data_IF_499677849801
#
_entry.id   IF_499677849801
#
_cell.length_a   1.000
_cell.length_b   1.000
_cell.length_c   1.000
_cell.angle_alpha   90.00
_cell.angle_beta   90.00
_cell.angle_gamma   90.00
#
_symmetry.space_group_name_H-M   'P 1'
#
loop_
_entity.id
_entity.type
_entity.pdbx_description
1 polymer ?
#
# COMPACT_ATOMS: atom_id res chain seq x y z
N UNK A 1 20.22 24.95 -34.47
CA UNK A 1 20.77 23.75 -34.66
C UNK A 1 20.89 23.23 -33.56
N UNK A 2 21.77 23.54 -32.94
CA UNK A 2 22.45 23.17 -31.56
C UNK A 2 21.24 22.62 -30.70
N UNK A 3 20.86 23.99 -30.21
CA UNK A 3 20.15 24.12 -28.95
C UNK A 3 18.94 23.00 -29.33
N UNK A 4 18.14 23.09 -30.73
CA UNK A 4 16.90 22.33 -30.40
C UNK A 4 17.15 20.30 -29.81
N UNK A 5 18.58 20.69 -30.26
CA UNK A 5 18.94 18.88 -30.39
C UNK A 5 19.12 19.12 -28.53
N UNK A 6 19.33 20.03 -27.86
CA UNK A 6 19.54 19.92 -26.31
C UNK A 6 17.95 20.02 -25.69
N UNK A 7 17.13 20.52 -26.29
CA UNK A 7 15.81 20.52 -25.67
C UNK A 7 14.80 19.37 -26.05
N UNK A 8 15.14 18.59 -27.27
CA UNK A 8 14.46 17.47 -27.19
C UNK A 8 15.21 15.98 -26.49
N UNK A 9 15.92 16.46 -25.97
CA UNK A 9 17.15 15.42 -25.25
C UNK A 9 16.88 15.45 -23.48
N UNK A 10 16.68 16.67 -22.68
CA UNK A 10 15.78 16.94 -21.94
C UNK A 10 14.27 16.65 -21.47
N UNK A 11 13.81 16.46 -22.56
CA UNK A 11 11.61 16.21 -23.01
C UNK A 11 12.24 14.56 -22.92
N UNK A 12 13.08 13.95 -23.75
CA UNK A 12 12.92 12.64 -24.06
C UNK A 12 13.50 12.19 -21.88
N UNK A 13 14.97 12.95 -21.42
CA UNK A 13 15.06 12.66 -20.02
C UNK A 13 13.87 12.51 -19.41
N UNK A 14 12.95 13.93 -18.95
CA UNK A 14 11.60 13.47 -18.73
C UNK A 14 10.67 13.17 -18.87
N UNK A 15 10.44 12.80 -19.68
CA UNK A 15 9.35 11.48 -19.76
C UNK A 15 9.65 10.07 -19.72
N UNK A 16 11.10 9.71 -19.63
CA UNK A 16 11.88 8.11 -19.06
C UNK A 16 11.77 8.38 -17.49
N UNK A 17 12.14 9.37 -16.94
CA UNK A 17 11.57 9.53 -15.83
C UNK A 17 10.20 9.54 -14.92
N UNK A 18 9.59 10.02 -15.46
CA UNK A 18 7.66 9.92 -15.30
C UNK A 18 7.30 8.41 -15.49
N UNK A 19 7.83 7.67 -16.26
CA UNK A 19 7.41 6.77 -16.75
C UNK A 19 8.13 5.36 -15.41
N UNK A 20 8.92 5.58 -14.96
CA UNK A 20 9.67 4.54 -13.76
C UNK A 20 9.26 4.94 -12.41
N UNK A 21 8.55 6.06 -12.04
CA UNK A 21 7.57 6.19 -11.04
C UNK A 21 6.26 5.45 -10.69
N UNK A 22 5.59 4.86 -11.72
CA UNK A 22 4.45 4.57 -11.92
C UNK A 22 4.51 2.60 -11.22
N UNK A 23 5.18 2.78 -9.66
CA UNK A 23 4.59 1.41 -8.95
C UNK A 23 3.79 1.12 -8.37
N UNK A 24 2.80 -0.13 -8.77
CA UNK A 24 1.50 -0.48 -8.29
C UNK A 24 2.10 -0.46 -6.54
N UNK A 25 1.57 0.00 -5.20
CA UNK A 25 1.53 -0.91 -4.22
C UNK A 25 1.88 -2.12 -4.05
N UNK A 26 2.59 -2.48 -2.98
CA UNK A 26 2.75 -3.95 -2.98
C UNK A 26 1.58 -4.19 -2.31
N UNK A 27 1.20 -5.67 -2.57
CA UNK A 27 -0.14 -6.45 -2.15
C UNK A 27 0.42 -6.90 -0.77
N UNK A 28 -0.52 -6.67 -0.04
CA UNK A 28 -1.15 -7.10 1.59
C UNK A 28 -0.25 -8.33 1.64
N UNK A 29 0.50 -8.53 2.45
CA UNK A 29 1.40 -10.15 2.85
C UNK A 29 0.27 -10.45 4.45
N UNK A 30 0.57 -11.90 4.83
CA UNK A 30 0.23 -12.16 6.18
C UNK A 30 1.68 -12.21 6.45
N UNK A 31 2.31 -11.26 7.84
CA UNK A 31 3.29 -10.96 8.86
C UNK A 31 3.25 -12.16 9.68
N UNK A 32 4.56 -12.16 10.39
CA UNK A 32 4.59 -13.10 11.72
C UNK A 32 3.41 -13.04 12.72
N UNK A 33 2.69 -11.71 12.77
CA UNK A 33 1.81 -11.43 13.82
C UNK A 33 0.39 -11.77 13.45
N UNK A 34 0.68 -12.54 11.96
CA UNK A 34 -0.87 -12.45 11.65
C UNK A 34 -1.51 -11.82 10.73
N UNK A 35 -0.84 -10.12 10.38
CA UNK A 35 -1.89 -9.30 10.13
C UNK A 35 -1.34 -9.17 8.52
N UNK A 36 -2.41 -8.63 7.58
CA UNK A 36 -2.40 -8.42 6.61
C UNK A 36 -1.43 -7.16 6.12
N UNK A 37 0.10 -7.13 5.86
CA UNK A 37 0.74 -6.12 6.10
C UNK A 37 1.48 -5.81 4.74
N UNK A 38 1.38 -4.39 5.36
CA UNK A 38 2.27 -3.88 3.64
C UNK A 38 3.02 -2.67 3.98
N UNK A 39 4.33 -1.82 3.40
CA UNK A 39 4.86 -0.59 4.06
C UNK A 39 3.55 0.38 4.35
N UNK A 40 3.53 0.99 5.71
CA UNK A 40 2.58 1.85 6.07
C UNK A 40 0.76 1.51 5.84
N UNK A 41 0.59 0.19 6.24
CA UNK A 41 -0.52 -0.34 6.25
C UNK A 41 -0.48 -1.80 7.26
N UNK A 42 -1.15 -1.90 8.04
CA UNK A 42 -1.73 -3.63 8.58
C UNK A 42 -3.13 -3.59 8.79
N UNK A 43 -3.65 -4.55 8.33
CA UNK A 43 -4.92 -5.16 8.65
C UNK A 43 -4.96 -6.28 9.46
N UNK A 44 -5.92 -6.38 10.56
CA UNK A 44 -6.14 -7.29 11.61
C UNK A 44 -7.40 -7.96 11.22
N UNK A 45 -7.78 -9.22 11.07
CA UNK A 45 -9.09 -9.68 10.60
C UNK A 45 -9.11 -10.89 11.98
N UNK A 46 -10.29 -11.06 12.67
CA UNK A 46 -10.24 -12.03 13.41
C UNK A 46 -11.58 -12.46 13.45
N UNK A 47 -11.88 -13.92 13.80
CA UNK A 47 -13.24 -14.47 13.71
C UNK A 47 -13.27 -15.36 14.77
N UNK A 48 -13.71 -15.41 15.64
CA UNK A 48 -13.30 -16.62 17.22
C UNK A 48 -14.76 -17.03 17.48
N UNK A 49 -15.30 -18.04 17.75
CA UNK A 49 -16.17 -18.98 18.11
C UNK A 49 -16.34 -19.78 19.24
N UNK A 50 -17.02 -19.10 20.25
CA UNK A 50 -17.63 -19.16 21.43
C UNK A 50 -18.94 -20.65 21.69
N UNK A 51 -19.15 -21.14 22.42
CA UNK A 51 -20.02 -22.29 22.89
C UNK A 51 -21.60 -21.42 22.34
N UNK A 52 -21.21 -19.51 23.04
CA UNK A 52 -22.26 -18.78 23.24
C UNK A 52 -22.46 -17.84 22.29
N UNK A 53 -21.49 -18.04 21.32
CA UNK A 53 -21.72 -17.02 19.82
C UNK A 53 -20.13 -17.24 19.24
N UNK A 54 -20.52 -16.09 18.15
CA UNK A 54 -19.68 -16.21 17.33
C UNK A 54 -19.11 -13.92 17.47
N UNK A 55 -17.92 -14.19 17.13
CA UNK A 55 -17.06 -12.58 17.66
C UNK A 55 -16.24 -12.82 16.59
N UNK A 56 -16.77 -11.33 15.49
CA UNK A 56 -15.84 -11.25 14.39
C UNK A 56 -15.24 -9.77 14.13
N UNK A 57 -14.43 -9.19 13.71
CA UNK A 57 -14.11 -7.86 13.73
C UNK A 57 -12.77 -7.70 11.89
N UNK A 58 -13.04 -6.49 12.30
CA UNK A 58 -11.84 -5.69 11.24
C UNK A 58 -11.65 -4.46 11.73
N UNK A 59 -9.73 -4.38 11.75
CA UNK A 59 -9.35 -3.45 12.01
C UNK A 59 -8.27 -2.38 11.28
N UNK A 60 -8.10 -1.29 10.82
CA UNK A 60 -7.24 -1.16 9.89
C UNK A 60 -6.16 -0.26 10.47
N UNK A 61 -5.03 -0.27 10.36
CA UNK A 61 -4.12 0.77 10.84
C UNK A 61 -3.12 1.03 9.92
N UNK A 62 -3.12 2.85 9.82
CA UNK A 62 -1.96 3.08 9.00
C UNK A 62 -1.12 4.07 9.41
N UNK A 63 0.21 3.81 9.39
CA UNK A 63 1.23 4.43 9.98
C UNK A 63 1.58 4.77 11.20
N UNK A 64 1.18 3.57 11.54
CA UNK A 64 0.85 3.46 13.44
C UNK A 64 -0.68 3.70 14.01
N UNK A 65 -1.56 4.65 13.22
CA UNK A 65 -2.88 4.95 13.61
C UNK A 65 -3.63 4.42 13.20
N UNK A 66 -4.78 3.78 14.23
CA UNK A 66 -6.28 3.49 13.76
C UNK A 66 -6.76 3.80 13.47
N UNK A 67 -7.39 4.09 12.02
CA UNK A 67 -8.42 5.08 11.16
C UNK A 67 -9.09 4.12 11.34
N UNK A 68 -9.70 2.36 11.07
CA UNK A 68 -11.18 2.33 11.15
C UNK A 68 -11.14 1.10 11.50
N UNK A 69 -12.07 0.68 12.48
CA UNK A 69 -12.45 -0.44 12.95
C UNK A 69 -14.08 -1.10 12.85
N UNK A 70 -14.40 -2.33 12.61
CA UNK A 70 -15.73 -3.00 12.76
C UNK A 70 -16.37 -4.04 13.24
N UNK A 71 -16.87 -4.49 14.43
CA UNK A 71 -17.02 -5.53 14.85
C UNK A 71 -17.92 -5.41 16.14
#
# INVERSE_FOLDING_TARGET
>A
MKSALRLTSWIGLFTLCVSAAHQSPPSLIVNDGEYFARPGVNVMVFQDIYPEGHQAGVSIIQNGERVATNG
#
